data_IF_848635167509
#
_entry.id   IF_848635167509
#
_cell.length_a   1.000
_cell.length_b   1.000
_cell.length_c   1.000
_cell.angle_alpha   90.00
_cell.angle_beta   90.00
_cell.angle_gamma   90.00
#
_symmetry.space_group_name_H-M   'P 1'
#
loop_
_entity.id
_entity.type
_entity.pdbx_description
1 polymer ?
#
# COMPACT_ATOMS: atom_id res chain seq x y z
N UNK A 1 -3.05 -13.97 -33.52
CA UNK A 1 -3.58 -14.37 -32.22
C UNK A 1 -3.10 -15.98 -31.73
N UNK A 2 -1.98 -15.59 -30.74
CA UNK A 2 -1.33 -16.34 -30.22
C UNK A 2 -2.23 -16.96 -28.81
N UNK A 3 -2.46 -18.24 -29.18
CA UNK A 3 -2.89 -19.08 -28.07
C UNK A 3 -2.41 -19.20 -26.72
N UNK A 4 -2.94 -18.23 -25.58
CA UNK A 4 -2.36 -18.47 -24.40
C UNK A 4 -2.67 -19.84 -23.97
N UNK A 5 -1.52 -20.38 -23.70
CA UNK A 5 -1.48 -21.59 -23.34
C UNK A 5 -1.67 -21.76 -21.90
N UNK A 6 -2.59 -22.54 -21.51
CA UNK A 6 -2.85 -22.17 -20.08
C UNK A 6 -1.99 -22.98 -19.37
N UNK A 7 -0.73 -22.22 -18.58
CA UNK A 7 -0.05 -22.78 -17.29
C UNK A 7 -0.81 -23.48 -16.31
N UNK A 8 -0.21 -24.56 -16.15
CA UNK A 8 -0.86 -25.60 -14.62
C UNK A 8 -0.59 -24.56 -13.37
N UNK A 9 -1.34 -24.40 -12.63
CA UNK A 9 -1.48 -23.23 -11.06
C UNK A 9 -0.07 -24.37 -10.37
N UNK A 10 0.71 -23.47 -9.65
CA UNK A 10 1.73 -24.10 -8.84
C UNK A 10 1.12 -24.33 -7.86
N UNK A 11 0.39 -25.57 -7.59
CA UNK A 11 -0.39 -26.29 -6.56
C UNK A 11 0.24 -25.97 -4.60
N UNK A 12 1.46 -25.85 -5.11
CA UNK A 12 2.32 -25.95 -3.65
C UNK A 12 1.98 -24.70 -3.45
N UNK A 13 2.42 -23.28 -4.23
CA UNK A 13 2.20 -21.95 -3.86
C UNK A 13 0.51 -21.42 -3.49
N UNK A 14 -0.54 -21.88 -4.51
CA UNK A 14 -1.54 -22.20 -4.22
C UNK A 14 -2.20 -22.35 -2.62
N UNK A 15 -1.73 -23.41 -2.17
CA UNK A 15 -2.21 -24.08 -1.14
C UNK A 15 -1.57 -23.58 -0.20
N UNK A 16 -0.33 -22.72 -0.25
CA UNK A 16 0.09 -21.58 0.86
C UNK A 16 -0.24 -20.34 1.02
N UNK A 17 -0.69 -20.12 -0.06
CA UNK A 17 -1.14 -18.92 0.56
C UNK A 17 -3.09 -18.75 0.77
N UNK A 18 -4.13 -19.70 0.45
CA UNK A 18 -4.89 -20.58 0.79
C UNK A 18 -5.51 -20.73 2.29
N UNK A 19 -4.00 -21.49 3.07
CA UNK A 19 -3.68 -21.26 4.49
C UNK A 19 -4.02 -20.16 4.96
N UNK A 20 -2.94 -19.49 4.28
CA UNK A 20 -2.75 -17.95 5.11
C UNK A 20 -4.07 -17.32 4.93
N UNK A 21 -4.76 -17.37 3.80
CA UNK A 21 -5.82 -16.42 3.60
C UNK A 21 -6.93 -17.11 5.30
N UNK A 22 -7.21 -18.31 5.03
CA UNK A 22 -7.63 -19.19 6.23
C UNK A 22 -7.23 -18.34 7.47
N UNK A 23 -5.88 -18.39 7.57
CA UNK A 23 -5.40 -18.08 8.71
C UNK A 23 -5.44 -16.59 9.25
N UNK A 24 -5.93 -15.69 8.64
CA UNK A 24 -6.14 -14.38 7.84
C UNK A 24 -7.55 -14.27 9.26
N UNK A 25 -8.58 -14.93 8.18
CA UNK A 25 -10.04 -14.82 8.39
C UNK A 25 -10.14 -15.58 9.56
N UNK A 26 -9.71 -16.72 10.45
CA UNK A 26 -9.29 -16.89 11.62
C UNK A 26 -9.31 -15.93 12.54
N UNK A 27 -7.66 -15.07 12.61
CA UNK A 27 -7.73 -14.12 13.58
C UNK A 27 -8.91 -13.12 13.51
N UNK A 28 -8.83 -12.67 12.60
CA UNK A 28 -10.27 -11.93 12.03
C UNK A 28 -11.32 -11.78 13.05
N UNK A 29 -12.11 -13.38 12.77
CA UNK A 29 -13.12 -13.73 13.62
C UNK A 29 -12.34 -13.73 15.00
N UNK A 30 -11.26 -14.20 15.52
CA UNK A 30 -10.94 -14.19 16.87
C UNK A 30 -10.75 -12.46 17.94
N UNK A 31 -10.66 -11.67 16.47
CA UNK A 31 -10.67 -10.15 16.80
C UNK A 31 -11.95 -9.57 17.20
N UNK A 32 -13.27 -10.32 16.86
CA UNK A 32 -14.56 -9.68 17.04
C UNK A 32 -14.87 -9.92 18.52
N UNK A 33 -14.06 -10.86 18.82
CA UNK A 33 -14.66 -10.75 20.41
C UNK A 33 -13.79 -9.88 21.10
N UNK A 34 -13.03 -9.37 21.28
CA UNK A 34 -12.58 -8.25 21.43
C UNK A 34 -12.82 -7.28 22.06
N UNK A 35 -13.25 -6.62 23.07
CA UNK A 35 -14.24 -5.16 23.60
C UNK A 35 -14.04 -3.98 22.84
N UNK A 36 -12.68 -3.60 23.25
CA UNK A 36 -11.80 -2.43 22.52
C UNK A 36 -11.69 -2.15 20.81
N UNK A 37 -12.18 -1.32 20.50
CA UNK A 37 -11.94 -1.01 19.05
C UNK A 37 -10.56 -0.46 18.46
N UNK A 38 -9.98 -0.30 19.33
CA UNK A 38 -8.43 0.42 18.88
C UNK A 38 -8.14 -0.75 18.67
N UNK A 39 -7.82 -1.72 20.14
CA UNK A 39 -6.79 -3.22 19.47
C UNK A 39 -7.77 -4.17 18.99
N UNK A 40 -8.79 -3.96 18.44
CA UNK A 40 -9.08 -4.76 17.05
C UNK A 40 -8.27 -4.40 16.07
N UNK A 41 -7.98 -3.37 15.34
CA UNK A 41 -7.68 -2.67 14.31
C UNK A 41 -6.57 -2.69 14.45
N UNK A 42 -5.94 -2.23 15.43
CA UNK A 42 -3.99 -2.77 15.20
C UNK A 42 -3.83 -4.58 15.32
N UNK A 43 -4.62 -5.78 15.88
CA UNK A 43 -4.12 -6.63 16.07
C UNK A 43 -4.77 -7.29 14.39
N UNK A 44 -5.53 -6.72 13.86
CA UNK A 44 -5.87 -7.21 12.44
C UNK A 44 -4.49 -6.48 11.40
N UNK A 45 -4.27 -5.48 11.62
CA UNK A 45 -3.15 -5.28 10.90
C UNK A 45 -2.01 -5.63 11.04
N UNK A 46 -1.32 -5.99 12.12
CA UNK A 46 -0.53 -6.75 12.71
C UNK A 46 -0.71 -8.21 11.81
N UNK A 47 -1.91 -9.07 12.20
CA UNK A 47 -1.75 -10.42 11.37
C UNK A 47 -1.87 -10.19 9.74
N UNK A 48 -2.15 -9.35 9.38
CA UNK A 48 -1.60 -8.81 7.69
C UNK A 48 -0.01 -8.38 7.48
N UNK A 49 0.03 -7.41 8.49
CA UNK A 49 2.04 -7.31 8.76
C UNK A 49 3.26 -8.53 9.23
N UNK A 50 2.50 -9.40 9.76
CA UNK A 50 3.14 -10.47 9.98
C UNK A 50 2.72 -11.40 9.06
N UNK A 51 2.22 -11.86 8.49
CA UNK A 51 1.66 -12.78 6.61
C UNK A 51 2.75 -12.01 6.11
N UNK A 52 2.89 -10.52 5.87
CA UNK A 52 3.85 -10.23 4.57
C UNK A 52 5.49 -10.29 5.53
N UNK A 53 5.79 -9.73 6.44
CA UNK A 53 7.35 -10.39 6.68
C UNK A 53 7.48 -11.71 7.13
N UNK A 54 7.04 -11.96 6.99
CA UNK A 54 7.30 -13.81 6.73
C UNK A 54 7.94 -14.28 5.15
N UNK A 55 7.12 -13.77 4.15
CA UNK A 55 7.00 -14.14 3.04
C UNK A 55 8.08 -13.19 1.98
N UNK A 56 7.74 -11.67 2.82
CA UNK A 56 8.58 -10.62 1.97
C UNK A 56 9.98 -10.93 2.05
N UNK A 57 10.97 -11.11 0.94
CA UNK A 57 12.47 -10.48 1.17
C UNK A 57 12.71 -9.52 2.10
N UNK A 58 14.12 -10.23 2.74
CA UNK A 58 14.50 -9.27 4.36
C UNK A 58 14.59 -7.78 3.81
N UNK A 59 15.28 -7.38 2.47
CA UNK A 59 15.32 -5.92 1.97
C UNK A 59 14.08 -5.29 2.28
N UNK A 60 12.76 -5.64 2.26
CA UNK A 60 11.94 -5.22 2.63
C UNK A 60 11.22 -5.07 4.05
N UNK A 61 11.33 -3.83 4.91
CA UNK A 61 10.59 -3.54 6.06
C UNK A 61 9.12 -3.66 5.82
N UNK A 62 8.67 -4.37 6.94
CA UNK A 62 7.25 -4.46 7.02
C UNK A 62 7.01 -3.73 8.32
N UNK A 63 6.11 -2.75 8.37
CA UNK A 63 5.73 -2.22 9.98
C UNK A 63 4.47 -1.28 9.93
N UNK A 64 4.05 -1.13 10.81
CA UNK A 64 2.98 -1.04 11.73
C UNK A 64 2.76 0.47 12.15
N UNK A 65 1.29 0.95 11.81
CA UNK A 65 0.88 2.44 12.78
C UNK A 65 2.10 3.79 12.83
N UNK A 66 2.86 3.52 11.33
CA UNK A 66 3.43 4.45 11.20
C UNK A 66 3.06 6.03 10.05
N UNK A 67 4.08 6.82 10.49
CA UNK A 67 3.98 8.04 9.76
C UNK A 67 5.27 8.06 9.00
N UNK A 68 4.92 8.60 7.41
CA UNK A 68 5.62 8.65 6.73
C UNK A 68 5.77 10.40 6.32
N UNK A 69 7.38 10.64 6.58
CA UNK A 69 7.53 12.06 6.34
C UNK A 69 8.49 12.36 5.22
N UNK A 70 7.89 13.57 4.19
CA UNK A 70 9.20 13.84 3.57
C UNK A 70 10.21 14.81 3.97
N UNK A 71 11.30 15.09 3.13
CA UNK A 71 12.41 15.95 3.66
C UNK A 71 11.89 17.30 3.42
N UNK A 72 10.90 17.92 3.18
CA UNK A 72 10.17 19.23 3.70
C UNK A 72 9.01 19.06 4.78
N UNK A 73 9.49 18.40 5.84
CA UNK A 73 8.63 18.11 7.02
C UNK A 73 7.38 17.66 6.75
N UNK A 74 6.48 17.65 5.52
CA UNK A 74 5.20 17.22 5.28
C UNK A 74 5.35 15.70 5.66
N UNK A 75 4.35 15.49 6.35
CA UNK A 75 3.72 13.93 6.88
C UNK A 75 2.49 13.45 6.39
N UNK A 76 2.48 12.32 6.39
CA UNK A 76 1.19 11.71 6.22
C UNK A 76 0.36 11.36 7.46
N UNK A 77 -0.67 11.01 7.95
CA UNK A 77 -1.16 10.45 9.07
C UNK A 77 -0.89 9.18 9.53
N UNK A 78 -0.99 8.48 10.44
CA UNK A 78 -1.06 7.13 10.68
C UNK A 78 -1.61 6.10 9.49
N UNK A 79 -0.40 5.64 9.04
CA UNK A 79 -0.91 4.10 8.18
C UNK A 79 -0.95 2.80 9.07
N UNK A 80 -1.73 2.44 9.09
CA UNK A 80 -1.91 0.67 9.77
C UNK A 80 -1.17 -0.33 9.32
N UNK A 81 -0.53 -0.48 7.66
CA UNK A 81 0.49 -1.05 6.83
C UNK A 81 1.49 -0.64 6.44
N UNK A 82 2.94 -0.03 6.67
CA UNK A 82 3.76 0.28 5.37
C UNK A 82 4.82 -0.81 5.03
N UNK A 83 5.30 -0.86 4.04
CA UNK A 83 6.07 -1.56 3.43
C UNK A 83 6.96 -0.53 2.41
N UNK A 84 8.57 -0.65 2.82
CA UNK A 84 9.74 0.23 2.68
C UNK A 84 10.86 -0.75 2.71
N UNK A 85 11.50 0.22 1.78
CA UNK A 85 12.94 -0.33 1.28
C UNK A 85 13.84 0.01 2.72
N UNK A 86 13.99 -1.25 3.50
CA UNK A 86 14.64 -1.32 4.48
C UNK A 86 16.19 -0.90 4.00
N UNK A 87 17.24 -1.14 3.31
CA UNK A 87 18.39 -0.47 3.02
C UNK A 87 18.44 0.54 2.66
N UNK A 88 17.75 1.24 2.60
CA UNK A 88 17.54 2.85 2.54
C UNK A 88 17.16 3.60 3.38
N UNK A 89 16.33 2.55 4.03
CA UNK A 89 15.87 3.21 5.48
C UNK A 89 16.56 3.87 6.50
N UNK A 90 17.48 4.60 6.94
CA UNK A 90 17.98 5.04 8.65
C UNK A 90 16.87 5.01 9.26
N UNK A 91 17.15 4.49 10.10
CA UNK A 91 15.99 4.81 11.43
C UNK A 91 15.91 5.97 12.19
N UNK A 92 14.88 6.33 11.60
CA UNK A 92 15.13 8.38 11.79
C UNK A 92 14.32 8.16 13.40
N UNK A 93 13.52 7.19 13.72
CA UNK A 93 12.96 7.29 15.08
C UNK A 93 12.04 5.95 15.04
N UNK A 94 11.98 5.78 16.10
CA UNK A 94 11.34 4.23 16.48
C UNK A 94 9.97 4.69 17.48
N UNK A 95 9.58 5.94 18.07
CA UNK A 95 8.68 5.91 18.77
C UNK A 95 8.49 7.51 18.82
N UNK A 96 7.46 8.04 17.86
CA UNK A 96 6.65 7.04 16.26
C UNK A 96 7.68 6.58 15.58
N UNK A 97 7.25 6.11 14.91
CA UNK A 97 7.83 5.23 13.78
C UNK A 97 7.45 6.36 12.41
N UNK A 98 9.11 6.55 12.17
CA UNK A 98 8.86 7.58 11.34
C UNK A 98 9.59 7.21 9.67
N UNK A 99 9.18 6.62 8.58
CA UNK A 99 9.70 5.71 7.52
C UNK A 99 9.47 7.52 6.47
N UNK A 100 10.88 7.40 5.90
CA UNK A 100 10.77 8.36 4.96
C UNK A 100 10.36 8.09 3.28
N UNK A 101 9.75 9.00 2.89
CA UNK A 101 8.51 9.05 1.75
C UNK A 101 9.65 8.26 0.61
N UNK A 102 10.43 8.20 0.67
CA UNK A 102 11.37 8.12 -0.12
C UNK A 102 12.05 6.75 -0.71
N UNK A 103 11.76 6.23 0.49
CA UNK A 103 11.54 4.69 1.15
C UNK A 103 10.51 3.83 1.20
N UNK A 104 9.14 4.10 1.10
CA UNK A 104 8.00 3.95 0.71
C UNK A 104 7.78 3.47 0.00
N UNK A 105 7.66 1.91 -0.66
CA UNK A 105 7.13 1.02 -1.72
C UNK A 105 5.86 0.63 -1.69
N UNK A 106 5.13 0.15 -0.63
CA UNK A 106 3.70 0.34 -0.25
C UNK A 106 2.96 0.89 1.02
N UNK A 107 1.94 0.97 1.21
CA UNK A 107 0.85 0.65 2.35
C UNK A 107 -0.46 0.08 1.79
N UNK A 108 -0.60 -0.38 3.12
CA UNK A 108 -2.44 -0.94 3.00
C UNK A 108 -3.04 -0.29 4.20
N UNK A 109 -4.25 0.73 4.08
CA UNK A 109 -5.35 0.33 5.07
C UNK A 109 -6.00 -0.38 5.34
N UNK A 110 -6.20 -1.07 6.61
CA UNK A 110 -6.99 -2.23 6.91
C UNK A 110 -8.12 -1.94 7.64
N UNK A 111 -9.37 -2.25 7.03
CA UNK A 111 -10.53 -2.48 7.39
C UNK A 111 -11.51 -3.02 7.71
N UNK A 112 -12.19 -3.49 9.25
CA UNK A 112 -12.86 -4.31 9.53
C UNK A 112 -14.31 -4.75 8.25
N UNK A 113 -14.79 -3.74 7.99
CA UNK A 113 -15.92 -3.66 7.47
C UNK A 113 -15.77 -2.47 6.19
N UNK A 114 -15.54 -2.67 4.80
CA UNK A 114 -15.50 -1.64 4.04
C UNK A 114 -17.14 -0.85 4.18
N UNK A 115 -16.63 0.29 4.38
CA UNK A 115 -18.26 1.47 4.26
C UNK A 115 -17.45 2.56 3.68
N UNK A 116 -18.86 3.62 3.28
CA UNK A 116 -18.21 4.80 2.31
C UNK A 116 -17.79 5.92 3.37
N UNK A 117 -17.45 5.75 4.83
CA UNK A 117 -16.98 6.72 5.49
C UNK A 117 -15.74 5.80 5.71
N UNK A 118 -15.65 4.90 5.53
CA UNK A 118 -14.01 4.44 5.77
C UNK A 118 -13.57 4.51 4.26
N UNK A 119 -14.19 4.01 3.13
CA UNK A 119 -13.48 4.59 1.94
C UNK A 119 -13.18 6.36 1.67
N UNK A 120 -14.06 6.88 2.30
CA UNK A 120 -13.56 8.40 2.45
C UNK A 120 -12.03 8.74 2.93
N UNK A 121 -12.17 7.76 4.31
CA UNK A 121 -11.20 8.07 4.95
C UNK A 121 -9.56 7.88 4.36
N UNK A 122 -9.73 6.49 3.49
CA UNK A 122 -8.61 6.16 2.92
C UNK A 122 -8.11 7.04 1.71
N UNK A 123 -9.05 7.54 0.71
CA UNK A 123 -9.08 8.64 -0.20
C UNK A 123 -8.35 9.66 0.75
N UNK A 124 -8.65 10.56 1.39
CA UNK A 124 -8.17 11.40 2.14
C UNK A 124 -6.50 11.24 2.80
N UNK A 125 -6.13 9.71 3.04
CA UNK A 125 -5.27 9.12 3.06
C UNK A 125 -4.18 9.21 2.13
N UNK A 126 -4.66 8.62 0.79
CA UNK A 126 -3.98 8.73 -0.32
C UNK A 126 -3.85 10.25 -0.74
N UNK A 127 -4.76 10.88 -0.74
CA UNK A 127 -4.39 12.63 -0.81
C UNK A 127 -2.90 13.02 -0.49
N UNK A 128 -2.81 12.81 1.29
CA UNK A 128 -1.84 13.22 1.66
C UNK A 128 -0.66 12.75 1.15
N UNK A 129 -0.46 10.84 0.86
CA UNK A 129 0.62 10.27 0.56
C UNK A 129 1.13 10.86 -0.77
N UNK A 130 0.02 11.37 -1.54
CA UNK A 130 0.44 11.35 -3.22
C UNK A 130 1.01 12.85 -2.98
N UNK A 131 0.51 13.96 -1.76
CA UNK A 131 0.97 15.41 -1.90
C UNK A 131 2.72 15.36 -0.97
N UNK A 132 3.05 14.41 -0.53
CA UNK A 132 4.33 13.77 -0.34
C UNK A 132 5.54 13.76 -1.32
N UNK A 133 6.56 14.66 -1.45
CA UNK A 133 7.73 14.16 -2.46
C UNK A 133 8.32 13.19 -2.14
N UNK A 134 8.59 12.30 -2.92
CA UNK A 134 8.63 12.26 -4.29
C UNK A 134 7.86 12.10 -4.73
N UNK A 135 6.42 11.66 -4.33
CA UNK A 135 5.52 11.31 -5.24
C UNK A 135 4.46 12.31 -5.57
N UNK A 136 4.71 13.59 -5.18
CA UNK A 136 3.84 14.70 -5.99
C UNK A 136 4.39 15.16 -7.52
N UNK A 137 5.88 14.84 -7.54
CA UNK A 137 7.08 15.59 -8.59
C UNK A 137 7.64 14.53 -9.31
N UNK A 138 8.02 14.10 -10.31
CA UNK A 138 9.27 13.32 -10.95
C UNK A 138 10.53 13.48 -9.93
N UNK A 139 11.01 12.45 -9.65
CA UNK A 139 12.48 12.21 -8.91
C UNK A 139 13.61 12.83 -9.92
N UNK A 140 14.44 14.31 -8.74
CA UNK A 140 15.43 14.45 -9.79
C UNK A 140 16.78 14.09 -8.22
N UNK A 141 17.53 13.64 -9.41
CA UNK A 141 19.22 13.32 -8.45
C UNK A 141 19.31 14.43 -7.85
N UNK A 142 19.83 14.23 -6.36
CA UNK A 142 20.67 15.43 -6.13
C UNK A 142 21.85 16.00 -6.96
N UNK A 143 21.56 17.69 -7.31
CA UNK A 143 22.37 17.97 -7.85
C UNK A 143 22.64 17.79 -9.39
N UNK A 144 21.23 17.44 -9.75
CA UNK A 144 20.77 17.77 -11.50
C UNK A 144 19.68 18.93 -11.36
N UNK A 145 19.37 19.40 -12.76
CA UNK A 145 18.75 20.45 -12.84
C UNK A 145 16.95 19.74 -12.96
N UNK A 146 16.46 20.22 -12.45
CA UNK A 146 14.63 19.38 -13.20
C UNK A 146 14.61 19.37 -14.24
N UNK A 147 15.19 18.73 -15.19
CA UNK A 147 15.08 18.18 -16.26
C UNK A 147 13.90 17.21 -16.40
N UNK A 148 12.60 18.46 -16.98
CA UNK A 148 11.39 17.73 -16.88
C UNK A 148 11.26 15.99 -17.48
N UNK A 149 11.34 15.33 -16.62
CA UNK A 149 11.14 13.96 -15.82
C UNK A 149 9.68 13.28 -16.32
N UNK A 150 10.02 12.70 -16.91
CA UNK A 150 8.91 11.45 -17.80
C UNK A 150 8.04 10.60 -16.89
N UNK A 151 6.66 10.82 -17.04
CA UNK A 151 5.98 9.64 -16.54
C UNK A 151 6.36 8.49 -15.67
N UNK A 152 7.25 7.91 -16.30
CA UNK A 152 8.10 6.69 -15.86
C UNK A 152 9.32 6.86 -14.95
N UNK A 153 9.63 8.39 -14.36
CA UNK A 153 10.57 8.72 -13.58
C UNK A 153 10.19 8.65 -12.36
N UNK A 154 8.48 9.11 -12.05
CA UNK A 154 7.81 9.45 -11.31
C UNK A 154 8.29 8.20 -10.08
N UNK A 155 8.56 8.20 -8.82
CA UNK A 155 8.15 6.95 -7.59
C UNK A 155 6.76 6.94 -7.68
N UNK A 156 6.84 5.54 -7.31
CA UNK A 156 5.35 5.09 -6.94
C UNK A 156 5.56 4.63 -5.92
N UNK A 157 4.44 4.58 -5.35
CA UNK A 157 3.33 3.61 -3.61
C UNK A 157 2.42 3.11 -4.43
N UNK A 158 2.70 1.57 -4.16
CA UNK A 158 1.16 0.61 -4.16
C UNK A 158 0.41 1.35 -2.70
N UNK A 159 -1.00 1.05 -3.60
CA UNK A 159 -2.02 2.20 -2.31
C UNK A 159 -3.10 1.05 -2.24
N UNK A 160 -3.34 0.74 -1.09
CA UNK A 160 -4.14 -0.69 -1.14
C UNK A 160 -5.07 0.06 -0.01
N UNK A 161 -6.53 -0.56 -0.09
CA UNK A 161 -7.36 -1.05 1.16
C UNK A 161 -7.87 -2.54 1.03
N UNK A 162 -7.23 -2.76 2.61
CA UNK A 162 -7.69 -4.07 2.54
C UNK A 162 -9.12 -4.55 3.69
N UNK A 163 -10.26 -4.78 3.33
CA UNK A 163 -11.10 -5.33 4.10
C UNK A 163 -11.68 -6.58 4.26
N UNK A 164 -11.88 -6.79 5.34
CA UNK A 164 -12.43 -8.16 5.68
C UNK A 164 -13.84 -8.26 5.12
N UNK A 165 -14.47 -7.53 5.05
CA UNK A 165 -15.69 -7.39 4.95
C UNK A 165 -16.11 -6.38 3.96
N UNK A 166 -17.58 -6.11 3.64
CA UNK A 166 -18.37 -5.01 3.14
C UNK A 166 -19.89 -4.76 3.91
N UNK A 167 -20.88 -3.54 3.64
CA UNK A 167 -21.64 -3.52 4.13
C UNK A 167 -22.84 -4.04 2.92
N UNK A 168 -22.03 -4.08 1.55
CA UNK A 168 -22.92 -4.48 0.67
C UNK A 168 -23.26 -6.07 0.44
N UNK A 169 -24.61 -5.88 0.22
CA UNK A 169 -24.97 -7.68 -0.60
C UNK A 169 -23.77 -8.10 -1.63
N UNK A 170 -24.30 -9.19 -2.06
CA UNK A 170 -23.39 -9.74 -3.35
C UNK A 170 -23.71 -9.73 -4.55
N UNK A 171 -24.80 -9.19 -4.69
CA UNK A 171 -25.80 -9.04 -5.96
C UNK A 171 -25.45 -7.57 -6.62
N UNK A 172 -24.44 -7.67 -8.01
CA UNK A 172 -23.91 -6.18 -8.07
C UNK A 172 -22.98 -5.68 -7.32
N UNK A 173 -22.35 -6.74 -6.39
CA UNK A 173 -21.07 -5.86 -5.99
C UNK A 173 -20.08 -4.99 -6.14
N UNK A 174 -19.89 -5.30 -7.82
CA UNK A 174 -18.49 -4.99 -8.75
C UNK A 174 -19.12 -3.32 -8.70
N UNK A 175 -20.31 -3.48 -9.07
CA UNK A 175 -20.80 -1.98 -9.93
C UNK A 175 -20.87 -0.54 -8.62
N UNK A 176 -21.62 -1.26 -7.38
CA UNK A 176 -21.77 -1.11 -6.28
C UNK A 176 -20.70 -0.25 -5.93
N UNK A 177 -19.95 -1.24 -5.50
CA UNK A 177 -18.36 -1.02 -4.89
C UNK A 177 -17.73 0.11 -5.37
N UNK A 178 -18.08 -0.06 -6.83
CA UNK A 178 -16.93 0.98 -7.94
C UNK A 178 -17.65 2.41 -8.41
N UNK A 179 -18.93 2.36 -7.52
CA UNK A 179 -20.00 3.87 -7.40
C UNK A 179 -19.44 4.13 -6.31
N UNK A 180 -19.00 3.66 -5.06
CA UNK A 180 -18.54 3.97 -3.70
C UNK A 180 -17.41 4.94 -3.71
N UNK A 181 -16.27 3.98 -4.39
CA UNK A 181 -14.88 4.62 -5.04
C UNK A 181 -14.83 5.61 -5.63
N UNK A 182 -16.11 5.53 -6.34
CA UNK A 182 -15.99 6.89 -7.35
C UNK A 182 -16.17 8.20 -6.79
N UNK A 183 -17.11 8.22 -5.46
CA UNK A 183 -18.23 8.91 -4.46
C UNK A 183 -16.87 9.55 -3.38
N UNK A 184 -16.25 8.39 -3.03
CA UNK A 184 -14.95 8.87 -1.84
C UNK A 184 -13.86 9.89 -2.71
N UNK A 185 -14.08 9.33 -4.03
CA UNK A 185 -12.69 10.04 -4.63
C UNK A 185 -12.72 11.18 -4.66
N UNK A 186 -14.29 12.13 -5.59
CA UNK A 186 -14.85 12.97 -5.71
C UNK A 186 -14.51 13.78 -4.01
N UNK A 187 -15.17 12.95 -2.75
CA UNK A 187 -15.38 13.36 -1.61
C UNK A 187 -13.71 13.99 -1.62
N UNK A 188 -12.98 13.33 -1.95
CA UNK A 188 -11.17 13.97 -1.25
C UNK A 188 -10.82 14.69 -2.34
N UNK A 189 -11.42 14.93 -3.11
CA UNK A 189 -11.03 16.04 -4.61
C UNK A 189 -9.40 15.15 -5.10
N UNK A 190 -9.82 13.95 -5.43
CA UNK A 190 -8.98 12.95 -6.03
C UNK A 190 -9.19 12.10 -6.99
N UNK A 191 -8.22 11.73 -8.29
CA UNK A 191 -9.25 10.38 -8.99
C UNK A 191 -9.30 8.90 -8.27
N UNK A 192 -10.15 8.25 -8.93
CA UNK A 192 -10.03 6.77 -7.88
C UNK A 192 -8.69 5.77 -8.26
N UNK A 193 -8.28 6.78 -8.75
CA UNK A 193 -6.57 5.92 -9.22
C UNK A 193 -5.13 5.99 -8.28
N UNK A 194 -6.03 6.77 -7.49
CA UNK A 194 -4.93 7.50 -6.10
C UNK A 194 -5.37 6.33 -4.84
N UNK A 195 -5.93 5.24 -5.58
CA UNK A 195 -6.51 3.85 -4.45
C UNK A 195 -5.50 2.77 -5.85
N UNK A 196 -4.78 2.03 -5.55
CA UNK A 196 -4.10 1.00 -6.75
C UNK A 196 -5.41 -0.38 -6.39
N UNK A 197 -5.52 -0.67 -5.54
CA UNK A 197 -6.87 -1.58 -5.52
C UNK A 197 -7.23 -1.62 -4.17
N UNK A 198 -8.37 -2.14 -4.26
CA UNK A 198 -9.52 -2.12 -2.76
C UNK A 198 -9.73 -3.37 -2.90
N UNK A 199 -9.20 -4.25 -1.83
CA UNK A 199 -9.91 -5.78 -1.46
C UNK A 199 -10.73 -6.06 -0.30
N UNK A 200 -12.01 -6.54 -0.67
CA UNK A 200 -12.90 -7.00 0.16
C UNK A 200 -12.66 -8.60 0.19
N UNK A 201 -12.02 -9.10 1.35
CA UNK A 201 -11.54 -10.60 1.27
C UNK A 201 -12.26 -11.61 0.89
N UNK A 202 -14.07 -11.27 0.87
CA UNK A 202 -15.39 -12.07 1.06
C UNK A 202 -16.25 -11.70 -0.45
N UNK A 203 -15.30 -11.35 -0.92
CA UNK A 203 -15.75 -10.28 -2.27
C UNK A 203 -15.23 -10.09 -3.44
N UNK A 204 -14.49 -9.93 -3.23
CA UNK A 204 -13.27 -9.41 -4.66
C UNK A 204 -12.43 -8.39 -4.57
N UNK A 205 -12.05 -8.01 -5.63
CA UNK A 205 -11.10 -7.01 -5.40
C UNK A 205 -11.40 -5.78 -7.08
N UNK A 206 -10.78 -4.63 -6.75
CA UNK A 206 -11.15 -3.27 -7.79
C UNK A 206 -10.21 -3.07 -8.00
N UNK A 207 -9.72 -2.41 -9.14
CA UNK A 207 -8.32 -2.06 -9.51
C UNK A 207 -8.50 -0.22 -10.14
N UNK A 208 -9.01 0.44 -9.39
CA UNK A 208 -9.60 1.50 -9.88
C UNK A 208 -8.59 2.34 -11.42
N UNK A 209 -6.98 2.29 -10.84
CA UNK A 209 -6.45 2.43 -12.10
C UNK A 209 -7.03 2.23 -13.46
N UNK A 210 -7.18 0.90 -13.67
CA UNK A 210 -7.47 0.93 -14.70
C UNK A 210 -9.50 0.02 -15.04
N UNK A 211 -10.06 0.58 -13.85
CA UNK A 211 -11.70 0.64 -13.93
C UNK A 211 -11.92 -0.50 -13.46
N UNK A 212 -10.97 -1.33 -13.63
CA UNK A 212 -11.96 -3.34 -13.65
C UNK A 212 -11.89 -3.39 -12.44
N UNK A 213 -12.30 -4.33 -12.46
CA UNK A 213 -12.44 -5.72 -10.98
C UNK A 213 -13.44 -7.30 -11.26
N UNK A 214 -12.46 -7.63 -10.09
CA UNK A 214 -13.12 -9.32 -10.15
C UNK A 214 -14.13 -9.75 -8.98
N UNK A 215 -14.91 -10.51 -8.79
CA UNK A 215 -15.23 -10.93 -7.63
C UNK A 215 -14.91 -12.39 -7.23
N UNK A 216 -14.85 -12.63 -5.87
CA UNK A 216 -14.71 -14.05 -5.30
C UNK A 216 -15.23 -15.38 -6.01
N UNK A 217 -15.96 -15.15 -7.27
CA UNK A 217 -16.60 -16.60 -7.78
C UNK A 217 -15.87 -16.67 -9.16
N UNK A 218 -15.22 -15.75 -9.67
CA UNK A 218 -14.61 -15.16 -10.95
C UNK A 218 -13.02 -16.06 -10.68
N UNK A 219 -12.69 -16.08 -10.04
CA UNK A 219 -11.12 -16.32 -9.14
C UNK A 219 -10.96 -17.24 -8.02
N UNK A 220 -10.33 -18.51 -8.12
CA UNK A 220 -9.71 -19.01 -6.98
C UNK A 220 -9.78 -18.33 -5.63
N UNK A 221 -8.67 -17.44 -5.64
CA UNK A 221 -8.37 -16.50 -4.32
C UNK A 221 -8.14 -15.16 -4.67
N UNK A 222 -9.18 -14.33 -4.20
CA UNK A 222 -8.67 -12.75 -4.74
C UNK A 222 -7.38 -12.34 -3.63
N UNK A 223 -7.32 -12.74 -2.73
CA UNK A 223 -6.36 -12.43 -1.97
C UNK A 223 -4.73 -13.18 -2.01
N UNK A 224 -5.24 -14.06 -3.02
CA UNK A 224 -3.87 -14.82 -3.89
C UNK A 224 -3.29 -13.70 -4.60
N UNK A 225 -4.21 -12.96 -5.40
CA UNK A 225 -4.49 -12.23 -6.54
C UNK A 225 -3.54 -10.76 -6.31
N UNK A 226 -4.12 -10.34 -5.27
CA UNK A 226 -3.86 -8.69 -4.54
C UNK A 226 -2.47 -8.85 -3.95
N UNK A 227 -1.64 -10.86 -3.39
CA UNK A 227 -0.06 -10.79 -3.04
C UNK A 227 0.55 -10.53 -3.90
N UNK A 228 0.20 -11.44 -5.28
CA UNK A 228 0.76 -11.11 -6.56
C UNK A 228 1.17 -9.79 -6.92
N UNK A 229 -0.45 -9.16 -7.14
CA UNK A 229 -0.21 -7.92 -7.28
C UNK A 229 0.63 -7.03 -6.84
N UNK A 230 0.70 -7.31 -5.19
CA UNK A 230 2.10 -5.89 -4.63
C UNK A 230 3.67 -6.79 -4.76
N UNK A 231 3.82 -7.73 -4.53
CA UNK A 231 4.88 -8.89 -4.82
C UNK A 231 5.55 -7.91 -6.48
N UNK A 232 4.93 -8.42 -7.24
CA UNK A 232 5.28 -7.78 -8.83
C UNK A 232 5.30 -6.32 -8.30
N UNK A 233 4.72 -5.79 -7.78
CA UNK A 233 4.87 -4.29 -7.77
C UNK A 233 5.82 -3.75 -7.22
N UNK A 234 6.52 -4.51 -5.41
CA UNK A 234 7.78 -4.26 -4.73
C UNK A 234 8.94 -4.73 -5.74
N UNK A 235 8.95 -5.59 -6.49
CA UNK A 235 10.38 -6.19 -7.36
C UNK A 235 10.41 -5.00 -8.04
N UNK A 236 9.47 -4.67 -8.89
CA UNK A 236 9.51 -3.66 -10.24
C UNK A 236 9.52 -1.87 -9.46
N UNK A 237 9.43 -1.96 -9.00
CA UNK A 237 9.63 -0.60 -8.20
C UNK A 237 11.06 -0.27 -7.68
N UNK A 238 11.27 -1.39 -6.59
CA UNK A 238 12.56 -1.07 -6.19
C UNK A 238 13.64 -1.23 -6.90
N UNK A 239 13.59 -2.17 -7.84
CA UNK A 239 14.53 -1.99 -8.79
C UNK A 239 14.67 -0.32 -9.58
N UNK A 240 14.24 0.17 -9.94
CA UNK A 240 14.13 1.62 -10.31
C UNK A 240 13.94 2.77 -9.50
N UNK A 241 14.71 2.49 -7.78
CA UNK A 241 14.12 3.53 -7.06
C UNK A 241 16.04 4.02 -7.19
N UNK A 242 16.17 5.40 -7.10
CA UNK A 242 17.66 5.71 -7.43
C UNK A 242 18.00 5.72 -5.92
N UNK A 243 19.56 6.06 -6.18
CA UNK A 243 20.30 6.26 -4.41
C UNK A 243 19.47 7.65 -4.23
N UNK A 244 19.50 7.47 -3.27
CA UNK A 244 18.94 9.10 -2.34
C UNK A 244 20.37 9.78 -1.20
N UNK A 245 19.94 11.23 -1.06
CA UNK A 245 21.24 11.97 -0.82
C UNK A 245 19.69 12.35 0.47
N UNK A 246 20.50 11.72 1.20
CA UNK A 246 19.90 11.94 2.72
C UNK A 246 20.50 13.58 3.64
N UNK A 247 21.17 14.52 3.07
CA UNK A 247 21.37 15.22 3.46
C UNK A 247 20.59 16.42 3.35
N UNK A 248 19.27 15.88 2.45
CA UNK A 248 18.27 16.79 2.12
C UNK A 248 16.90 16.66 3.25
N UNK A 249 17.23 15.63 4.29
CA UNK A 249 16.67 15.88 5.79
C UNK A 249 17.27 16.68 6.58
N UNK A 250 18.53 17.07 6.25
CA UNK A 250 19.05 18.03 7.34
C UNK A 250 18.55 19.52 7.35
N UNK A 251 18.14 20.20 8.43
CA UNK A 251 17.14 21.15 8.68
C UNK A 251 18.66 22.58 8.48
N UNK A 252 19.45 22.09 8.62
CA UNK A 252 20.46 23.14 8.85
C UNK A 252 21.82 23.05 7.48
N UNK A 253 22.14 24.18 7.30
CA UNK A 253 23.40 23.93 5.88
C UNK A 253 24.41 23.57 6.36
N UNK A 254 24.67 22.12 6.07
CA UNK A 254 26.22 21.63 6.28
C UNK A 254 26.89 22.14 5.61
N UNK A 255 27.82 22.32 6.45
CA UNK A 255 29.40 23.34 5.95
C UNK A 255 30.04 22.83 5.03
N UNK A 256 30.13 23.65 4.08
CA UNK A 256 31.19 22.35 2.92
C UNK A 256 32.58 22.62 3.31
N UNK A 257 33.56 21.71 2.90
CA UNK A 257 34.20 20.84 3.03
C UNK A 257 35.27 22.28 2.81
N UNK A 258 35.98 22.58 3.08
CA UNK A 258 37.37 23.17 3.64
C UNK A 258 38.71 22.51 2.45
N UNK A 259 39.10 23.07 2.03
CA UNK A 259 40.86 22.87 1.65
C UNK A 259 42.06 22.83 2.72
N UNK A 260 42.44 22.06 2.80
CA UNK A 260 43.70 22.24 4.04
C UNK A 260 44.73 22.77 3.70
#
# INVERSE_FOLDING_TARGET
MRKRVARKPNEALESVLEEAEQNLLAAFAKSQKTKHRGLKGNARAKSIADFLTARLPAAYGVATGAEVVDYADRRSGEIDIVIFDKQRNPVVSADPLWIAAETLLAYIEVKTKLTVGELNKSFIGAKQINALRPFKRPFTLAGQPDAGATDNEQLRCFRTVFAFGTNLGCKGWLDNEWSRIKKAAVFASVTPASIDRVLVLNRGMLNPPSQTGTDQFAVSSVFQQWVFNLVNFLARENGRRPAWDWQLYAKSKIPGWRAL
#
